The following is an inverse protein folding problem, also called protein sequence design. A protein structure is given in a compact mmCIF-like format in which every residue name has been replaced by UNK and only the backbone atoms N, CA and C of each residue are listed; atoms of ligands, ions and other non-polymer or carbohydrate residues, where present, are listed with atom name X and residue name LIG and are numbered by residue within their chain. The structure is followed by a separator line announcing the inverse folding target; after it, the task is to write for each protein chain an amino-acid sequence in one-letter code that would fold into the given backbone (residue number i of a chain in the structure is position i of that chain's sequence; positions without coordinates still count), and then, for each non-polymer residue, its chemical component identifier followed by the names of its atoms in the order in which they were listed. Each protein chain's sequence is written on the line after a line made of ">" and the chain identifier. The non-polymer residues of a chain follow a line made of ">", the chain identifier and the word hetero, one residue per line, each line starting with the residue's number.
data_IF_138516001938
#
_entry.id   IF_138516001938
#
_cell.length_a   1.000
_cell.length_b   1.000
_cell.length_c   1.000
_cell.angle_alpha   90.00
_cell.angle_beta   90.00
_cell.angle_gamma   90.00
#
_symmetry.space_group_name_H-M   'P 1'
#
loop_
_entity.id
_entity.type
_entity.pdbx_description
1 polymer ?
#
# COMPACT_ATOMS: atom_id res chain seq x y z
N UNK A 1 15.32 -3.77 -1.59
CA UNK A 1 15.56 -5.37 -1.60
C UNK A 1 14.39 -5.70 -0.88
N UNK A 2 14.11 -7.18 -1.59
CA UNK A 2 12.93 -7.97 -1.13
C UNK A 2 13.23 -8.70 0.87
N UNK A 3 11.90 -8.41 1.21
CA UNK A 3 12.18 -9.19 2.97
C UNK A 3 11.87 -10.57 2.96
N UNK A 4 13.05 -10.62 3.82
CA UNK A 4 12.63 -12.34 4.20
C UNK A 4 11.39 -12.67 5.15
N UNK A 5 10.80 -11.49 5.61
CA UNK A 5 9.59 -11.67 5.99
C UNK A 5 8.58 -11.84 6.00
N UNK A 6 7.52 -12.43 5.38
CA UNK A 6 6.68 -12.24 4.93
C UNK A 6 5.77 -11.31 4.95
N UNK A 7 5.39 -10.98 6.32
CA UNK A 7 4.30 -9.63 6.86
C UNK A 7 5.07 -8.32 6.59
N UNK A 8 6.50 -8.25 7.04
CA UNK A 8 7.11 -6.95 6.27
C UNK A 8 7.23 -6.73 4.80
N UNK A 9 7.56 -7.89 4.06
CA UNK A 9 7.23 -8.06 2.63
C UNK A 9 5.92 -7.40 1.92
N UNK A 10 4.85 -8.02 2.75
CA UNK A 10 3.31 -7.20 2.43
C UNK A 10 3.56 -5.60 2.67
N UNK A 11 4.26 -5.10 3.68
CA UNK A 11 4.22 -3.92 4.51
C UNK A 11 4.80 -3.26 3.46
N UNK A 12 5.79 -3.72 3.09
CA UNK A 12 7.06 -2.91 2.26
C UNK A 12 6.32 -2.74 0.68
N UNK A 13 5.70 -3.71 0.27
CA UNK A 13 4.70 -3.82 -1.28
C UNK A 13 3.92 -3.10 -1.15
N UNK A 14 2.88 -2.50 -0.20
CA UNK A 14 2.30 -2.02 0.00
C UNK A 14 2.92 -0.06 0.46
N UNK A 15 3.70 0.22 0.83
CA UNK A 15 4.63 1.48 0.44
C UNK A 15 4.90 2.05 -0.57
N UNK A 16 5.62 0.73 -1.60
CA UNK A 16 5.66 0.85 -2.93
C UNK A 16 4.70 0.85 -3.88
N UNK A 17 3.49 0.65 -3.42
CA UNK A 17 2.14 0.44 -4.74
C UNK A 17 1.66 1.92 -4.12
N UNK A 18 1.60 2.57 -2.66
CA UNK A 18 1.24 3.94 -2.41
C UNK A 18 2.29 4.76 -2.62
N UNK A 19 3.80 4.75 -2.49
CA UNK A 19 4.67 5.66 -4.16
C UNK A 19 4.64 6.02 -5.13
N UNK A 20 4.08 4.78 -5.78
CA UNK A 20 3.80 4.77 -7.48
C UNK A 20 2.61 5.42 -7.30
N UNK A 21 1.15 5.51 -6.53
CA UNK A 21 0.14 5.88 -6.70
C UNK A 21 0.37 7.00 -6.50
N UNK A 22 0.79 7.48 -6.10
CA UNK A 22 0.76 9.11 -5.61
C UNK A 22 1.62 9.76 -6.63
N UNK A 23 2.94 8.51 -6.97
CA UNK A 23 3.59 9.53 -8.78
C UNK A 23 4.50 10.93 -7.85
N UNK A 24 4.22 11.62 -8.95
CA UNK A 24 3.94 13.68 -8.65
C UNK A 24 3.26 14.16 -7.93
N UNK A 25 2.24 13.72 -7.40
CA UNK A 25 1.29 14.12 -6.23
C UNK A 25 2.43 14.91 -5.51
N UNK A 26 1.98 15.93 -4.65
CA UNK A 26 2.48 16.49 -3.30
C UNK A 26 1.74 15.57 -2.16
N UNK A 27 2.28 15.27 -0.98
CA UNK A 27 1.11 15.16 -0.16
C UNK A 27 -0.15 15.87 0.42
N UNK A 28 0.18 16.87 0.34
CA UNK A 28 -1.22 17.57 0.31
C UNK A 28 -2.36 17.36 -0.64
N UNK A 29 -1.73 17.29 -1.84
CA UNK A 29 -2.92 16.82 -2.78
C UNK A 29 -3.58 15.87 -2.38
N UNK A 30 -2.64 14.51 -2.34
CA UNK A 30 -2.81 13.55 -1.76
C UNK A 30 -3.85 13.44 -0.71
N UNK A 31 -3.51 14.33 0.30
CA UNK A 31 -4.49 14.26 1.58
C UNK A 31 -5.86 14.89 1.61
N UNK A 32 -6.06 15.49 0.29
CA UNK A 32 -7.38 16.48 -0.57
C UNK A 32 -8.27 15.53 -0.71
N UNK A 33 -7.65 14.47 -1.67
CA UNK A 33 -8.41 13.73 -2.19
C UNK A 33 -8.79 12.09 -2.01
N UNK A 34 -7.87 11.78 -1.20
CA UNK A 34 -7.79 10.54 0.03
C UNK A 34 -8.43 11.19 1.40
N UNK A 35 -8.82 12.39 1.90
CA UNK A 35 -9.45 12.72 3.37
C UNK A 35 -9.01 11.98 4.02
N UNK A 36 -7.31 11.70 4.32
CA UNK A 36 -6.61 10.81 5.30
C UNK A 36 -5.58 12.14 5.34
N UNK A 37 -4.97 12.19 6.55
CA UNK A 37 -4.28 13.23 6.98
C UNK A 37 -2.59 13.02 6.72
N UNK A 38 -2.48 14.45 6.65
CA UNK A 38 -0.82 14.79 5.53
C UNK A 38 0.72 13.70 6.55
N UNK A 39 0.22 13.82 7.82
CA UNK A 39 1.31 13.06 8.74
C UNK A 39 0.88 11.95 8.59
N UNK A 40 -0.06 11.37 8.81
CA UNK A 40 -0.58 9.36 8.18
C UNK A 40 0.16 9.68 7.05
N UNK A 41 0.16 9.93 6.27
CA UNK A 41 0.58 9.68 4.56
C UNK A 41 2.09 9.87 5.14
N UNK A 42 2.86 10.38 5.61
CA UNK A 42 4.32 10.54 5.43
C UNK A 42 5.07 9.98 6.79
N UNK A 43 4.09 9.34 7.88
CA UNK A 43 4.56 8.09 8.59
C UNK A 43 4.43 6.65 8.07
N UNK A 44 3.41 6.26 7.22
CA UNK A 44 3.37 5.70 6.17
C UNK A 44 4.08 5.43 5.35
N UNK A 45 4.65 6.51 4.45
CA UNK A 45 5.99 6.38 3.37
C UNK A 45 6.92 6.13 4.07
N UNK A 46 7.30 6.92 5.41
CA UNK A 46 8.36 6.55 5.75
C UNK A 46 8.60 5.38 6.90
N UNK A 47 7.72 4.62 6.89
CA UNK A 47 7.75 3.22 7.77
C UNK A 47 7.91 3.58 9.13
N UNK A 48 7.31 4.51 9.91
CA UNK A 48 7.14 5.26 10.95
C UNK A 48 5.80 4.53 11.26
N UNK A 49 4.82 4.23 11.02
CA UNK A 49 3.27 3.86 11.08
C UNK A 49 3.05 2.79 9.97
N UNK A 50 1.66 1.95 10.17
CA UNK A 50 0.90 1.16 9.83
C UNK A 50 -0.34 1.21 9.58
N UNK A 51 -1.03 1.60 8.32
CA UNK A 51 -2.46 2.36 7.55
C UNK A 51 -3.09 1.05 8.98
N UNK A 52 -4.75 1.46 8.93
CA UNK A 52 -5.67 0.55 9.38
C UNK A 52 -6.55 0.43 8.35
N UNK A 53 -7.16 -0.31 8.27
CA UNK A 53 -8.30 -0.52 7.50
C UNK A 53 -9.23 0.54 6.70
N UNK A 54 -9.28 1.51 7.34
CA UNK A 54 -10.40 2.77 7.12
C UNK A 54 -8.66 3.37 6.23
N UNK A 55 -7.91 3.52 6.56
CA UNK A 55 -6.65 4.72 6.13
C UNK A 55 -6.19 4.15 4.96
N UNK A 56 -6.52 2.77 4.65
CA UNK A 56 -6.51 2.04 3.91
C UNK A 56 -7.42 2.15 2.67
N UNK A 57 -8.79 2.31 3.13
CA UNK A 57 -9.68 2.23 2.02
C UNK A 57 -9.36 3.30 1.76
N UNK A 58 -9.67 4.56 2.49
CA UNK A 58 -9.72 6.22 2.00
C UNK A 58 -8.75 6.39 1.23
N UNK A 59 -7.45 5.71 0.95
CA UNK A 59 -6.19 6.33 0.04
C UNK A 59 -6.76 4.91 -1.21
N UNK A 60 -7.11 3.84 -1.10
CA UNK A 60 -7.74 3.68 -2.35
C UNK A 60 -8.92 3.67 -3.15
N UNK A 61 -9.63 4.82 -2.48
CA UNK A 61 -10.84 5.23 -3.15
C UNK A 61 -10.38 6.63 -3.81
N UNK A 62 -9.35 6.94 -3.40
CA UNK A 62 -8.98 8.22 -3.08
C UNK A 62 -7.99 8.79 -4.27
N UNK A 63 -7.15 7.14 -4.36
CA UNK A 63 -6.13 7.32 -5.67
C UNK A 63 -6.68 6.68 -6.88
N UNK A 64 -8.11 5.63 -6.55
CA UNK A 64 -8.58 5.00 -7.68
C UNK A 64 -7.38 3.94 -8.05
N UNK A 65 -7.08 2.99 -7.57
CA UNK A 65 -5.82 2.06 -7.79
C UNK A 65 -5.72 0.89 -6.04
N UNK A 66 -6.08 -0.04 -6.19
CA UNK A 66 -5.93 -0.75 -5.02
C UNK A 66 -4.36 -0.52 -4.92
N UNK A 67 -3.84 -0.56 -3.45
CA UNK A 67 -2.91 -0.18 -2.77
C UNK A 67 -2.16 -1.80 -2.08
N UNK A 68 -3.76 -2.72 -1.24
CA UNK A 68 -3.06 -4.41 -0.63
C UNK A 68 -2.16 -4.68 -1.51
N UNK A 69 -1.09 -5.49 -1.89
CA UNK A 69 -0.30 -6.36 -2.30
C UNK A 69 -0.64 -7.62 -2.93
N UNK A 70 -1.93 -7.91 -2.22
CA UNK A 70 -2.60 -8.85 -1.80
C UNK A 70 -1.32 -10.42 -0.47
N UNK A 71 -1.74 -11.15 -0.95
CA UNK A 71 -0.97 -12.13 -0.13
C UNK A 71 0.39 -12.07 -1.23
N UNK A 72 1.28 -12.32 -1.07
CA UNK A 72 2.04 -12.94 -2.18
C UNK A 72 2.11 -14.89 -2.75
N UNK A 73 1.30 -14.95 -2.96
CA UNK A 73 1.05 -16.05 -3.22
C UNK A 73 1.77 -16.55 -3.71
N UNK A 74 2.04 -17.68 -3.00
CA UNK A 74 3.09 -18.75 -3.64
C UNK A 74 2.40 -19.97 -3.50
N UNK A 75 1.25 -19.69 -4.45
CA UNK A 75 0.53 -20.85 -5.16
C UNK A 75 0.92 -20.92 -6.77
N UNK A 76 2.08 -21.21 -7.44
CA UNK A 76 1.88 -21.99 -8.70
C UNK A 76 -0.08 -22.26 -8.73
N UNK A 77 -0.20 -21.65 -9.92
CA UNK A 77 -1.45 -21.80 -10.71
C UNK A 77 -1.39 -23.05 -11.31
N UNK A 78 -0.51 -24.45 -11.34
CA UNK A 78 0.10 -25.45 -11.23
C UNK A 78 -0.70 -26.82 -11.53
N UNK A 79 -1.48 -26.63 -9.82
CA UNK A 79 -1.97 -27.82 -9.11
C UNK A 79 -3.98 -27.79 -9.33
N UNK A 80 -3.99 -27.45 -10.68
CA UNK A 80 -5.56 -27.99 -10.71
C UNK A 80 -5.32 -28.63 -12.42
N UNK A 81 -4.32 -29.72 -12.17
CA UNK A 81 -4.88 -31.15 -13.09
C UNK A 81 -3.60 -31.83 -12.81
N UNK A 82 -4.49 -32.78 -12.05
CA UNK A 82 -3.74 -33.97 -11.85
C UNK A 82 -4.55 -34.93 -11.21
#
# INVERSE_FOLDING_TARGET
>A
MRSGDPVAEVARQFVLNLRSAIDSRSIREVARVTGVDRATIAAVLNGLSWPDIVTLAKLEFGLGVPLWPGHADGVDEERIEG
#
